data_IF_440085001771
#
_entry.id   IF_440085001771
#
_cell.length_a   1.000
_cell.length_b   1.000
_cell.length_c   1.000
_cell.angle_alpha   90.00
_cell.angle_beta   90.00
_cell.angle_gamma   90.00
#
_symmetry.space_group_name_H-M   'P 1'
#
loop_
_entity.id
_entity.type
_entity.pdbx_description
1 polymer ?
#
# COMPACT_ATOMS: atom_id res chain seq x y z
N UNK A 1 2.05 8.77 -10.50
CA UNK A 1 2.05 7.55 -9.22
C UNK A 1 2.61 8.32 -7.25
N UNK A 2 3.60 9.02 -7.64
CA UNK A 2 3.81 9.97 -6.22
C UNK A 2 2.88 10.40 -5.86
N UNK A 3 2.06 11.52 -6.81
CA UNK A 3 1.23 12.42 -6.02
C UNK A 3 0.29 11.49 -5.47
N UNK A 4 -0.19 10.56 -5.83
CA UNK A 4 -1.48 9.47 -5.50
C UNK A 4 -1.28 8.58 -4.73
N UNK A 5 0.20 8.09 -4.12
CA UNK A 5 -0.03 7.96 -2.86
C UNK A 5 -0.12 8.53 -1.77
N UNK A 6 0.69 9.89 -1.90
CA UNK A 6 0.27 10.89 -0.78
C UNK A 6 -0.83 10.95 -0.13
N UNK A 7 -1.65 10.77 -1.34
CA UNK A 7 -3.26 10.99 -0.61
C UNK A 7 -3.91 9.34 0.23
N UNK A 8 -2.68 8.82 0.27
CA UNK A 8 -2.82 7.15 1.10
C UNK A 8 -2.49 6.98 2.17
N UNK A 9 -1.38 8.01 2.70
CA UNK A 9 -0.72 8.55 4.12
C UNK A 9 -1.15 8.96 4.45
N UNK A 10 -0.94 8.60 6.28
CA UNK A 10 -1.98 8.56 7.27
C UNK A 10 -2.86 7.61 7.74
N UNK A 11 -4.12 8.01 8.99
CA UNK A 11 -5.34 6.92 9.52
C UNK A 11 -6.08 7.40 8.52
N UNK A 12 -6.59 6.22 7.97
CA UNK A 12 -8.01 6.29 7.15
C UNK A 12 -8.78 5.15 7.13
N UNK A 13 -9.78 5.40 6.79
CA UNK A 13 -10.81 4.16 6.45
C UNK A 13 -10.30 3.48 4.97
N UNK A 14 -9.42 2.50 5.17
CA UNK A 14 -9.22 1.34 3.77
C UNK A 14 -10.76 0.79 3.08
N UNK A 15 -11.71 0.45 3.54
CA UNK A 15 -12.69 -0.07 2.63
C UNK A 15 -12.33 -0.16 0.96
N UNK A 16 -12.32 0.81 1.06
CA UNK A 16 -11.84 0.55 -1.03
C UNK A 16 -10.74 -0.12 -1.36
N UNK A 17 -10.08 -0.50 -0.32
CA UNK A 17 -8.61 -1.50 -0.20
C UNK A 17 -8.59 -2.72 0.35
N UNK A 18 -10.04 -3.28 0.82
CA UNK A 18 -10.40 -4.02 1.59
C UNK A 18 -11.03 -5.04 0.66
N UNK A 19 -10.57 -6.58 0.43
CA UNK A 19 -10.96 -7.50 0.20
C UNK A 19 -12.44 -8.23 1.01
N UNK A 20 -13.28 -8.79 0.08
CA UNK A 20 -14.57 -9.33 0.47
C UNK A 20 -14.47 -10.09 1.98
N UNK A 21 -13.52 -11.05 2.00
CA UNK A 21 -13.32 -12.60 2.69
C UNK A 21 -12.54 -11.51 3.84
N UNK A 22 -12.31 -10.10 3.55
CA UNK A 22 -11.19 -9.87 5.41
C UNK A 22 -12.03 -10.09 6.61
N UNK A 23 -11.66 -10.48 7.18
CA UNK A 23 -12.18 -10.54 8.77
C UNK A 23 -11.44 -9.67 10.19
N UNK A 24 -10.72 -8.35 9.55
CA UNK A 24 -10.47 -7.48 10.28
C UNK A 24 -11.86 -6.51 10.93
N UNK A 25 -11.78 -6.60 11.97
CA UNK A 25 -12.86 -5.98 13.05
C UNK A 25 -13.40 -4.48 12.28
N UNK A 26 -12.31 -3.48 12.08
CA UNK A 26 -12.24 -2.16 11.81
C UNK A 26 -11.41 -2.08 10.41
N UNK A 27 -11.88 -1.20 9.04
CA UNK A 27 -11.46 -1.17 8.40
C UNK A 27 -9.98 0.18 8.21
N UNK A 28 -10.05 0.47 9.60
CA UNK A 28 -9.15 2.00 9.71
C UNK A 28 -7.48 1.70 9.78
N UNK A 29 -6.54 1.97 9.17
CA UNK A 29 -5.25 1.78 9.17
C UNK A 29 -4.75 3.17 9.23
N UNK A 30 -3.42 2.70 9.33
CA UNK A 30 -2.78 4.26 9.70
C UNK A 30 -1.62 3.60 8.57
N UNK A 31 -1.36 4.24 7.30
CA UNK A 31 -0.16 3.92 6.70
C UNK A 31 0.72 5.19 6.99
N UNK A 32 1.70 5.05 7.46
CA UNK A 32 3.33 5.32 7.78
C UNK A 32 4.13 5.63 6.48
N UNK A 33 4.49 5.05 5.84
CA UNK A 33 5.20 5.28 4.30
C UNK A 33 4.50 4.54 3.17
N UNK A 34 4.67 5.41 2.44
CA UNK A 34 4.36 4.83 0.97
C UNK A 34 5.63 5.06 -0.27
N UNK A 35 6.77 4.30 -0.42
CA UNK A 35 7.26 5.02 -1.28
C UNK A 35 7.45 4.33 -2.37
N UNK A 36 7.79 5.51 -3.83
CA UNK A 36 8.06 4.57 -5.08
C UNK A 36 8.96 5.42 -6.16
N UNK A 37 10.62 4.10 -5.77
CA UNK A 37 11.62 4.56 -6.45
C UNK A 37 11.40 4.02 -8.02
N UNK A 38 12.45 4.46 -8.71
CA UNK A 38 12.44 3.70 -10.16
C UNK A 38 13.90 3.13 -9.94
N UNK A 39 13.91 1.80 -10.19
CA UNK A 39 15.34 1.05 -9.99
C UNK A 39 15.61 0.99 -11.91
N UNK A 40 16.61 1.51 -12.67
CA UNK A 40 16.54 1.03 -13.93
C UNK A 40 15.32 0.73 -14.66
N UNK A 41 15.15 -0.56 -14.87
CA UNK A 41 13.43 -0.92 -15.87
C UNK A 41 12.36 -1.43 -14.30
N UNK A 42 12.78 -0.97 -13.16
CA UNK A 42 11.75 -1.67 -12.51
C UNK A 42 11.28 -0.37 -11.34
N UNK A 43 10.06 -0.63 -10.87
CA UNK A 43 9.33 0.32 -10.19
C UNK A 43 9.18 -0.57 -9.13
N UNK A 44 9.64 -0.06 -7.51
CA UNK A 44 9.34 -0.74 -6.49
C UNK A 44 8.93 0.55 -5.81
N UNK A 45 7.68 -0.40 -4.83
CA UNK A 45 7.16 0.34 -3.96
C UNK A 45 6.95 -0.42 -2.43
N UNK A 46 7.70 0.99 -1.87
CA UNK A 46 7.56 -0.01 -0.25
C UNK A 46 6.03 0.82 0.34
N UNK A 47 6.07 0.11 1.49
CA UNK A 47 4.53 0.43 2.31
C UNK A 47 4.92 -0.24 3.61
N UNK A 48 4.51 0.74 4.49
CA UNK A 48 4.64 0.69 6.35
C UNK A 48 3.58 1.63 6.44
N UNK A 49 3.03 0.26 7.50
CA UNK A 49 1.77 0.44 8.38
C UNK A 49 1.74 0.37 9.54
N UNK A 50 0.97 0.37 10.22
CA UNK A 50 0.40 -0.37 11.76
C UNK A 50 -0.06 -2.05 11.41
N UNK A 51 -0.86 -1.73 10.72
CA UNK A 51 -1.12 -3.35 9.77
C UNK A 51 -1.72 -3.15 9.04
N UNK A 52 -2.23 -4.45 8.11
CA UNK A 52 -2.97 -4.57 6.36
C UNK A 52 -3.71 -5.10 6.67
N UNK A 53 -4.99 -4.91 5.63
CA UNK A 53 -6.28 -5.43 5.51
C UNK A 53 -5.90 -6.81 4.37
N UNK A 54 -6.93 -7.53 3.77
CA UNK A 54 -6.63 -8.43 3.36
C UNK A 54 -6.47 -7.76 2.06
N UNK A 55 -5.26 -8.26 1.32
CA UNK A 55 -5.09 -7.27 -0.08
C UNK A 55 -4.89 -6.13 -0.01
N UNK A 56 -4.81 -5.78 0.62
CA UNK A 56 -4.57 -4.16 0.90
C UNK A 56 -3.52 -3.71 0.37
N UNK A 57 -2.46 -4.10 0.14
CA UNK A 57 -1.04 -3.68 -0.36
C UNK A 57 -1.16 -3.55 -1.96
N UNK A 58 -1.90 -5.17 -2.36
CA UNK A 58 -2.01 -5.14 -3.44
C UNK A 58 -3.08 -4.57 -4.40
N UNK A 59 -4.18 -3.89 -3.64
CA UNK A 59 -5.31 -3.12 -4.46
C UNK A 59 -4.39 -1.78 -4.23
N UNK A 60 -3.89 -1.17 -3.43
CA UNK A 60 -2.99 0.26 -3.44
C UNK A 60 -2.11 0.35 -4.29
N UNK A 61 -1.38 -0.31 -4.70
CA UNK A 61 -0.48 -0.78 -5.56
C UNK A 61 -1.60 -1.02 -7.18
N UNK A 62 -2.55 -1.36 -7.24
CA UNK A 62 -3.36 -1.57 -8.19
C UNK A 62 -3.99 -0.32 -9.05
N UNK A 63 -4.90 0.61 -7.72
CA UNK A 63 -4.75 2.07 -8.11
C UNK A 63 -3.56 3.04 -8.49
N UNK A 64 -2.34 2.61 -8.31
CA UNK A 64 -1.19 3.22 -8.23
C UNK A 64 -0.91 3.02 -9.98
N UNK A 65 -0.56 1.94 -10.15
CA UNK A 65 -0.91 1.42 -11.67
C UNK A 65 -1.59 2.20 -12.36
N UNK A 66 -2.96 1.96 -12.47
CA UNK A 66 -3.87 2.94 -13.40
C UNK A 66 -3.54 4.26 -13.50
N UNK A 67 -3.34 4.76 -12.39
CA UNK A 67 -2.43 6.48 -12.40
C UNK A 67 -1.20 6.26 -12.83
N UNK A 68 -0.12 5.27 -13.02
CA UNK A 68 1.14 5.55 -13.38
C UNK A 68 0.99 5.08 -15.02
N UNK A 69 0.16 4.17 -15.59
CA UNK A 69 -0.36 4.02 -16.51
C UNK A 69 -1.36 5.17 -17.23
N UNK A 70 -1.50 6.50 -16.86
CA UNK A 70 -2.57 7.18 -17.29
C UNK A 70 -3.92 7.32 -17.55
N UNK A 71 -4.03 5.75 -17.13
CA UNK A 71 -5.68 5.64 -17.30
C UNK A 71 -6.54 6.70 -16.09
N UNK A 72 -6.13 7.17 -15.33
CA UNK A 72 -6.47 7.46 -14.34
C UNK A 72 -5.80 9.15 -13.51
N UNK A 73 -6.27 9.62 -13.35
CA UNK A 73 -5.80 11.21 -12.27
C UNK A 73 -5.03 11.29 -10.89
N UNK A 74 -4.08 11.55 -11.01
CA UNK A 74 -3.40 10.84 -9.44
C UNK A 74 -4.04 11.26 -8.11
N UNK A 75 -5.21 12.12 -8.24
CA UNK A 75 -5.92 12.47 -7.23
C UNK A 75 -6.91 11.70 -7.23
N UNK A 76 -7.42 10.38 -8.42
CA UNK A 76 -8.24 9.71 -7.95
C UNK A 76 -7.63 8.23 -7.10
N UNK A 77 -6.70 8.38 -6.19
CA UNK A 77 -6.41 7.65 -4.95
C UNK A 77 -6.94 8.10 -3.97
N UNK A 78 -7.13 9.37 -3.63
CA UNK A 78 -7.87 10.23 -2.77
C UNK A 78 -9.16 9.73 -3.19
N UNK A 79 -9.91 10.04 -3.82
CA UNK A 79 -10.84 9.80 -4.67
C UNK A 79 -11.23 8.22 -3.88
N UNK A 80 -10.63 7.30 -4.39
CA UNK A 80 -11.18 5.69 -3.79
C UNK A 80 -10.94 5.31 -2.63
N UNK A 81 -10.59 5.88 -1.68
CA UNK A 81 -10.12 6.03 -0.18
C UNK A 81 -11.42 6.98 -0.29
N UNK A 82 -11.92 8.13 -0.19
CA UNK A 82 -12.87 8.39 0.11
C UNK A 82 -14.40 8.16 -0.42
N UNK A 83 -14.58 7.15 -0.97
CA UNK A 83 -15.89 6.28 -1.56
C UNK A 83 -15.64 5.01 -0.49
N UNK A 84 -15.22 4.64 -0.27
CA UNK A 84 -14.98 3.26 0.58
C UNK A 84 -15.69 2.08 0.07
N UNK A 85 -15.45 2.35 -1.32
CA UNK A 85 -16.19 1.11 -2.27
C UNK A 85 -14.92 0.63 -2.99
N UNK A 86 -14.53 -0.71 -2.85
CA UNK A 86 -13.90 -1.54 -3.73
C UNK A 86 -13.96 -1.51 -4.72
N UNK A 87 -15.57 -1.63 -5.35
CA UNK A 87 -16.03 -2.18 -6.71
C UNK A 87 -15.28 -1.20 -7.37
N UNK A 88 -14.91 0.13 -6.74
CA UNK A 88 -14.66 1.84 -7.93
C UNK A 88 -13.30 1.55 -8.00
N UNK A 89 -12.34 1.09 -6.98
CA UNK A 89 -11.32 1.01 -7.11
C UNK A 89 -10.47 0.07 -7.87
N UNK A 90 -9.12 0.30 -7.96
CA UNK A 90 -7.84 -0.33 -9.24
C UNK A 90 -8.51 -2.04 -9.19
N UNK A 91 -7.67 -2.74 -10.14
CA UNK A 91 -7.82 -3.85 -10.22
C UNK A 91 -6.41 -4.64 -9.39
N UNK A 92 -6.75 -5.80 -8.82
CA UNK A 92 -5.61 -6.17 -7.40
C UNK A 92 -4.12 -6.23 -8.35
N UNK A 93 -3.51 -5.88 -7.78
CA UNK A 93 -1.66 -6.59 -8.54
C UNK A 93 -1.49 -8.02 -8.36
N UNK A 94 -0.78 -8.36 -9.41
CA UNK A 94 -0.44 -9.63 -9.03
C UNK A 94 0.27 -10.28 -7.45
N UNK A 95 0.09 -11.38 -7.16
CA UNK A 95 1.03 -11.31 -6.03
C UNK A 95 2.53 -11.81 -5.87
N UNK A 96 2.78 -12.33 -7.23
CA UNK A 96 4.31 -12.18 -7.47
C UNK A 96 5.77 -11.25 -7.29
N UNK A 97 5.15 -10.11 -6.91
CA UNK A 97 5.64 -9.03 -6.82
C UNK A 97 5.95 -8.45 -5.56
N UNK A 98 4.55 -9.17 -4.62
CA UNK A 98 4.91 -8.55 -3.32
C UNK A 98 5.76 -9.20 -1.89
N UNK A 99 6.40 -8.62 -1.32
CA UNK A 99 7.49 -9.43 -0.51
C UNK A 99 7.32 -8.66 0.56
N UNK A 100 7.26 -9.22 2.20
CA UNK A 100 7.48 -8.90 3.39
C UNK A 100 8.51 -8.65 3.20
N UNK A 101 9.21 -7.63 4.15
CA UNK A 101 11.02 -7.25 4.24
C UNK A 101 10.90 -7.14 5.22
N UNK A 102 10.07 -6.90 6.07
CA UNK A 102 10.45 -6.25 7.68
C UNK A 102 8.97 -6.38 8.58
N UNK A 103 9.62 -6.22 9.73
CA UNK A 103 8.30 -6.36 11.09
C UNK A 103 9.11 -5.35 11.90
N UNK A 104 8.61 -4.10 12.80
CA UNK A 104 9.24 -3.66 14.05
C UNK A 104 8.42 -4.24 14.86
N UNK A 105 9.35 -4.13 15.94
CA UNK A 105 9.00 -4.77 17.63
C UNK A 105 9.75 -4.11 18.33
N UNK A 106 9.25 -3.80 19.59
CA UNK A 106 9.96 -3.33 20.62
C UNK A 106 11.12 -2.80 21.04
N UNK A 107 12.43 -2.23 21.21
CA UNK A 107 13.48 -1.76 21.42
C UNK A 107 13.76 -3.26 22.73
N UNK A 108 13.04 -3.55 23.48
CA UNK A 108 13.28 -4.30 24.61
C UNK A 108 13.41 -5.81 24.64
N UNK A 109 12.84 -6.45 23.25
CA UNK A 109 12.96 -8.03 22.46
C UNK A 109 14.42 -7.94 21.81
N UNK A 110 15.06 -6.87 22.04
CA UNK A 110 16.81 -7.34 20.82
C UNK A 110 17.25 -8.18 19.84
N UNK A 111 15.08 -7.77 19.32
CA UNK A 111 15.17 -8.86 17.77
C UNK A 111 16.62 -8.22 16.52
N UNK A 112 16.86 -9.46 16.27
CA UNK A 112 18.39 -8.57 15.18
C UNK A 112 17.47 -8.07 14.14
N UNK A 113 17.92 -6.69 13.96
CA UNK A 113 17.47 -5.75 12.87
C UNK A 113 18.65 -6.34 11.61
N UNK A 114 17.92 -7.00 10.85
CA UNK A 114 18.46 -6.99 9.20
C UNK A 114 18.19 -5.69 8.47
N UNK A 115 19.81 -5.37 8.13
CA UNK A 115 19.79 -3.94 7.17
C UNK A 115 19.04 -4.34 5.82
N UNK A 116 17.51 -3.70 5.68
CA UNK A 116 16.84 -3.60 4.24
C UNK A 116 17.96 -2.99 3.72
N UNK A 117 19.25 -2.53 3.46
CA UNK A 117 19.92 -1.64 2.64
C UNK A 117 19.94 -2.54 1.19
N UNK A 118 20.51 -4.11 1.69
CA UNK A 118 20.43 -4.76 0.67
C UNK A 118 20.03 -5.27 -0.62
N UNK A 119 18.51 -4.45 -0.78
CA UNK A 119 17.75 -3.97 -2.10
C UNK A 119 18.02 -3.25 -2.23
N UNK A 120 19.05 -1.95 -2.91
CA UNK A 120 19.36 -1.01 -3.14
C UNK A 120 19.98 -1.13 -4.63
#
# INVERSE_FOLDING_TARGET
MRVGADYLIGEHDFSAFRAASCQAATPIRTLHDLRITRYAEQIRIDVIANAFLHHMVRNIVGVLIAIGTGKQEPNWAGRVLAMGDRTKAGVTAPAEGLYLIGVEYPEHFRIPRVSHTMIL
#
